data_IF_667808885941
#
_entry.id   IF_667808885941
#
_cell.length_a   1.000
_cell.length_b   1.000
_cell.length_c   1.000
_cell.angle_alpha   90.00
_cell.angle_beta   90.00
_cell.angle_gamma   90.00
#
_symmetry.space_group_name_H-M   'P 1'
#
loop_
_entity.id
_entity.type
_entity.pdbx_description
1 polymer ?
#
# COMPACT_ATOMS: atom_id res chain seq x y z
N UNK A 1 -3.32 -5.23 6.71
CA UNK A 1 -2.04 -4.25 6.09
C UNK A 1 -2.77 -4.71 4.58
N UNK A 2 -1.86 -3.44 3.80
CA UNK A 2 -2.05 -3.12 2.84
C UNK A 2 -0.55 -3.57 2.42
N UNK A 3 -0.16 -4.15 1.11
CA UNK A 3 0.69 -5.25 0.63
C UNK A 3 1.04 -4.72 -1.08
N UNK A 4 2.57 -4.68 -1.74
CA UNK A 4 2.51 -4.80 -2.95
C UNK A 4 2.31 -5.87 -3.30
N UNK A 5 1.90 -6.18 -4.88
CA UNK A 5 1.96 -7.36 -5.09
C UNK A 5 3.23 -8.59 -5.21
N UNK A 6 4.68 -7.18 -5.36
CA UNK A 6 5.67 -8.06 -5.16
C UNK A 6 6.24 -9.20 -4.01
N UNK A 7 5.40 -8.90 -3.14
CA UNK A 7 5.02 -10.00 -1.94
C UNK A 7 4.77 -10.77 -1.44
N UNK A 8 3.95 -11.21 -3.07
CA UNK A 8 3.06 -12.44 -2.66
C UNK A 8 4.02 -13.63 -2.69
N UNK A 9 3.67 -14.17 -1.52
CA UNK A 9 4.47 -15.68 -1.05
C UNK A 9 3.36 -16.39 -0.43
N UNK A 10 2.42 -17.80 -0.67
CA UNK A 10 1.47 -18.64 0.09
C UNK A 10 1.96 -18.78 1.38
N UNK A 11 3.71 -18.87 1.51
CA UNK A 11 3.46 -19.46 2.83
C UNK A 11 3.40 -18.04 3.89
N UNK A 12 4.23 -17.27 3.37
CA UNK A 12 4.08 -15.71 4.17
C UNK A 12 2.59 -15.09 4.48
N UNK A 13 1.66 -15.42 3.57
CA UNK A 13 0.15 -15.38 3.39
C UNK A 13 -0.55 -16.33 4.63
N UNK A 14 -0.51 -17.68 4.61
CA UNK A 14 -0.39 -18.45 5.70
C UNK A 14 0.00 -17.87 7.08
N UNK A 15 1.24 -18.06 7.22
CA UNK A 15 2.18 -17.14 8.55
C UNK A 15 1.29 -15.90 8.75
N UNK A 16 0.68 -14.98 8.05
CA UNK A 16 -0.22 -13.92 8.64
C UNK A 16 -0.95 -14.41 8.86
N UNK A 17 -2.29 -15.01 8.33
CA UNK A 17 -3.05 -15.75 8.10
C UNK A 17 -3.33 -16.36 9.98
N UNK A 18 -2.55 -17.38 10.80
CA UNK A 18 -2.55 -18.01 11.32
C UNK A 18 -2.04 -17.05 12.44
N UNK A 19 -1.26 -15.69 12.09
CA UNK A 19 -0.91 -14.72 13.61
C UNK A 19 -1.92 -13.94 13.63
N UNK A 20 -3.09 -14.07 12.98
CA UNK A 20 -4.75 -12.70 12.74
C UNK A 20 -4.09 -11.50 11.94
N UNK A 21 -3.16 -11.31 11.15
CA UNK A 21 -2.80 -10.42 10.41
C UNK A 21 -4.00 -10.22 9.08
N UNK A 22 -4.62 -9.18 8.96
CA UNK A 22 -5.63 -9.05 7.92
C UNK A 22 -4.57 -9.11 6.58
N UNK A 23 -4.54 -8.80 5.70
CA UNK A 23 -3.89 -8.39 4.32
C UNK A 23 -4.68 -8.03 3.40
N UNK A 24 -4.68 -7.44 2.32
CA UNK A 24 -4.88 -6.90 1.19
C UNK A 24 -3.67 -6.55 -0.26
N UNK A 25 -3.61 -6.60 -1.36
CA UNK A 25 -2.72 -6.92 -2.11
C UNK A 25 -3.50 -7.35 -3.53
N UNK A 26 -2.88 -6.30 -4.45
CA UNK A 26 -2.93 -6.58 -5.84
C UNK A 26 -2.98 -7.99 -6.56
N UNK A 27 -3.89 -8.48 -7.23
CA UNK A 27 -3.54 -10.27 -7.50
C UNK A 27 -2.86 -9.96 -8.33
N UNK A 28 -1.57 -11.02 -8.74
CA UNK A 28 -1.35 -11.25 -10.38
C UNK A 28 -1.86 -12.25 -10.72
N UNK A 29 -1.84 -12.10 -12.08
CA UNK A 29 -2.34 -12.79 -12.98
C UNK A 29 -1.74 -14.41 -13.18
N UNK A 30 -0.30 -14.40 -12.73
CA UNK A 30 0.26 -15.88 -12.86
C UNK A 30 -0.27 -16.63 -12.05
N UNK A 31 -1.51 -16.69 -10.98
CA UNK A 31 -1.27 -17.33 -9.65
C UNK A 31 -2.68 -18.00 -10.34
N UNK A 32 -2.44 -19.30 -9.81
CA UNK A 32 -3.36 -20.36 -10.06
C UNK A 32 -4.54 -20.25 -8.92
N UNK A 33 -5.39 -20.96 -8.89
CA UNK A 33 -6.49 -20.60 -7.87
C UNK A 33 -7.70 -21.82 -7.97
N UNK A 34 -8.43 -22.44 -6.94
CA UNK A 34 -9.46 -22.90 -7.03
C UNK A 34 -10.73 -22.05 -6.69
N UNK A 35 -11.24 -21.60 -7.34
CA UNK A 35 -13.21 -20.70 -6.93
C UNK A 35 -13.78 -22.28 -6.57
N UNK A 36 -13.79 -21.44 -5.36
CA UNK A 36 -15.34 -22.06 -4.37
C UNK A 36 -16.74 -21.71 -4.62
N UNK A 37 -16.72 -20.19 -4.48
CA UNK A 37 -17.85 -19.30 -4.70
C UNK A 37 -17.56 -18.14 -5.26
N UNK A 38 -18.82 -17.97 -6.41
CA UNK A 38 -18.65 -16.56 -7.26
C UNK A 38 -19.72 -15.59 -7.18
N UNK A 39 -19.64 -14.59 -6.74
CA UNK A 39 -20.82 -13.92 -6.35
C UNK A 39 -20.82 -12.57 -6.57
N UNK A 40 -21.97 -12.00 -7.21
CA UNK A 40 -21.84 -10.42 -7.72
C UNK A 40 -22.33 -9.91 -6.32
N UNK A 41 -21.64 -8.52 -6.34
CA UNK A 41 -21.84 -7.68 -5.09
C UNK A 41 -21.97 -6.27 -5.43
N UNK A 42 -23.31 -5.63 -5.01
CA UNK A 42 -23.78 -4.06 -5.78
C UNK A 42 -23.58 -3.24 -4.43
N UNK A 43 -22.62 -2.35 -4.30
CA UNK A 43 -22.19 -0.91 -3.36
C UNK A 43 -23.51 -0.58 -2.90
N UNK A 44 -23.86 -0.21 -1.63
CA UNK A 44 -25.20 0.59 -0.75
C UNK A 44 -25.36 1.31 -1.76
N UNK A 45 -24.55 2.52 -2.43
CA UNK A 45 -24.77 3.74 -3.20
C UNK A 45 -25.11 3.24 -4.66
N UNK A 46 -25.33 1.59 -4.90
CA UNK A 46 -25.42 1.13 -6.25
C UNK A 46 -24.34 1.80 -7.20
N UNK A 47 -23.37 2.31 -6.73
CA UNK A 47 -22.51 3.35 -8.13
C UNK A 47 -21.42 1.96 -8.34
N UNK A 48 -20.96 0.74 -8.18
CA UNK A 48 -20.26 -0.13 -8.35
C UNK A 48 -20.63 -1.20 -7.92
N UNK A 49 -20.07 -2.15 -9.29
CA UNK A 49 -20.70 -4.12 -9.09
C UNK A 49 -19.26 -4.50 -9.04
N UNK A 50 -19.44 -5.44 -7.81
CA UNK A 50 -18.13 -5.67 -7.29
C UNK A 50 -18.34 -7.24 -7.57
N UNK A 51 -16.94 -7.94 -8.00
CA UNK A 51 -16.90 -9.13 -8.07
C UNK A 51 -16.60 -9.86 -7.05
N UNK A 52 -17.29 -10.94 -6.21
CA UNK A 52 -16.54 -11.40 -4.99
C UNK A 52 -16.19 -13.09 -5.71
N UNK A 53 -15.07 -13.55 -5.15
CA UNK A 53 -14.47 -14.80 -5.58
C UNK A 53 -14.04 -15.28 -3.80
N UNK A 54 -14.50 -16.35 -3.62
CA UNK A 54 -14.25 -16.97 -2.40
C UNK A 54 -13.06 -18.26 -2.78
N UNK A 55 -12.02 -18.09 -2.74
CA UNK A 55 -10.85 -18.80 -3.70
C UNK A 55 -10.09 -19.59 -2.59
N UNK A 56 -9.19 -20.94 -3.22
CA UNK A 56 -8.37 -21.76 -2.45
C UNK A 56 -6.68 -21.76 -3.62
N UNK A 57 -6.10 -21.33 -2.88
CA UNK A 57 -4.63 -21.57 -3.17
C UNK A 57 -4.04 -22.65 -2.78
N UNK A 58 -3.48 -23.91 -3.58
CA UNK A 58 -2.82 -25.09 -3.18
C UNK A 58 -1.61 -24.57 -3.69
N UNK A 59 0.01 -25.17 -2.96
CA UNK A 59 1.06 -25.18 -2.90
C UNK A 59 1.30 -26.22 -2.63
N UNK A 60 2.38 -27.25 -3.46
CA UNK A 60 2.81 -28.44 -2.87
C UNK A 60 4.31 -28.15 -2.15
N UNK A 61 4.39 -28.18 -1.34
CA UNK A 61 6.01 -28.38 -0.60
C UNK A 61 7.32 -29.02 -1.23
N UNK A 62 8.31 -29.11 -0.93
CA UNK A 62 9.36 -29.59 -0.90
C UNK A 62 9.54 -30.65 -0.10
N UNK A 63 8.57 -31.98 -0.30
CA UNK A 63 8.65 -33.18 1.42
C UNK A 63 7.30 -33.84 1.18
N UNK A 64 6.11 -33.34 0.33
CA UNK A 64 5.16 -33.89 0.07
C UNK A 64 3.99 -33.46 0.77
N UNK A 65 3.93 -32.49 1.37
CA UNK A 65 3.25 -32.08 2.27
C UNK A 65 2.62 -30.82 1.16
N UNK A 66 1.04 -30.28 1.32
CA UNK A 66 0.67 -29.22 0.66
C UNK A 66 -0.02 -28.09 1.49
N UNK A 67 0.59 -26.87 1.38
CA UNK A 67 -0.18 -25.57 2.05
C UNK A 67 -1.20 -25.37 1.13
N UNK A 68 -2.75 -24.90 2.01
CA UNK A 68 -3.70 -24.50 1.38
C UNK A 68 -3.83 -23.24 1.92
N UNK A 69 -4.54 -22.09 1.59
CA UNK A 69 -4.64 -20.84 1.72
C UNK A 69 -6.52 -20.30 0.99
N UNK A 70 -7.12 -20.20 1.79
CA UNK A 70 -7.79 -19.78 1.79
C UNK A 70 -8.39 -18.25 1.73
N UNK A 71 -9.01 -17.80 0.68
CA UNK A 71 -8.83 -16.35 0.62
C UNK A 71 -9.91 -15.91 -0.45
N UNK A 72 -10.13 -14.70 -0.01
CA UNK A 72 -11.21 -13.93 -1.21
C UNK A 72 -10.84 -12.88 -2.29
N UNK A 73 -11.58 -12.77 -3.55
CA UNK A 73 -10.53 -12.31 -4.54
C UNK A 73 -11.98 -10.95 -4.50
N UNK A 74 -11.43 -9.79 -4.79
CA UNK A 74 -12.19 -8.63 -5.18
C UNK A 74 -11.79 -7.76 -6.14
N UNK A 75 -13.23 -7.93 -7.29
CA UNK A 75 -12.96 -7.70 -8.68
C UNK A 75 -13.75 -6.40 -8.96
N UNK A 76 -13.21 -5.31 -8.95
CA UNK A 76 -13.73 -4.14 -9.50
C UNK A 76 -13.47 -3.02 -10.57
N UNK A 77 -14.20 -2.34 -11.18
CA UNK A 77 -13.75 -1.40 -12.09
C UNK A 77 -13.04 -0.21 -10.95
N UNK A 78 -11.96 0.54 -11.33
CA UNK A 78 -11.41 1.78 -11.09
C UNK A 78 -11.83 2.85 -12.18
N UNK A 79 -12.93 3.45 -11.55
CA UNK A 79 -13.66 4.47 -12.74
C UNK A 79 -12.25 5.52 -12.84
N UNK A 80 -11.24 5.88 -11.95
CA UNK A 80 -10.47 6.80 -12.39
C UNK A 80 -9.62 6.70 -13.72
N UNK A 81 -9.51 5.37 -13.42
CA UNK A 81 -8.31 4.42 -14.13
C UNK A 81 -8.67 3.52 -15.52
N UNK A 82 -10.18 3.63 -15.66
CA UNK A 82 -11.27 2.73 -16.55
C UNK A 82 -10.03 1.13 -16.39
N UNK A 83 -10.15 0.82 -15.52
CA UNK A 83 -9.17 -0.20 -14.76
C UNK A 83 -9.82 -1.35 -14.41
N UNK A 84 -9.88 -2.73 -14.81
CA UNK A 84 -10.35 -3.87 -14.03
C UNK A 84 -9.33 -4.25 -12.77
N UNK A 85 -9.47 -3.72 -11.58
CA UNK A 85 -8.44 -4.18 -10.29
C UNK A 85 -9.09 -5.79 -9.37
N UNK A 86 -8.32 -6.34 -9.57
CA UNK A 86 -8.37 -7.00 -8.61
C UNK A 86 -7.89 -7.34 -7.59
N UNK A 87 -8.23 -7.26 -5.71
CA UNK A 87 -7.62 -7.30 -5.09
C UNK A 87 -7.38 -8.84 -4.56
N UNK A 88 -6.74 -9.48 -3.92
CA UNK A 88 -6.49 -10.52 -2.88
C UNK A 88 -6.64 -10.05 -1.44
N UNK A 89 -7.65 -10.71 -0.66
CA UNK A 89 -7.62 -10.87 0.83
C UNK A 89 -7.85 -12.09 1.87
N UNK A 90 -7.47 -12.15 2.81
CA UNK A 90 -7.68 -13.23 3.79
C UNK A 90 -8.88 -12.43 4.70
N UNK A 91 -9.14 -11.45 4.53
CA UNK A 91 -10.54 -10.74 5.21
C UNK A 91 -11.85 -11.51 4.41
N UNK A 92 -12.33 -12.48 4.87
CA UNK A 92 -13.33 -13.50 4.26
C UNK A 92 -15.38 -12.68 4.62
N UNK A 93 -14.97 -11.59 6.07
CA UNK A 93 -16.66 -11.07 6.33
C UNK A 93 -16.45 -9.65 6.17
N UNK A 94 -15.73 -8.85 5.68
CA UNK A 94 -15.69 -7.55 5.50
C UNK A 94 -16.46 -7.15 4.62
N UNK A 95 -17.21 -5.59 4.35
CA UNK A 95 -17.44 -5.06 3.37
C UNK A 95 -16.15 -4.98 2.63
N UNK A 96 -16.19 -5.38 0.86
CA UNK A 96 -15.89 -5.18 -0.19
C UNK A 96 -15.14 -3.55 -0.21
N UNK A 97 -16.14 -2.77 0.28
CA UNK A 97 -15.42 -1.54 0.19
C UNK A 97 -14.36 -1.10 1.14
N UNK A 98 -14.40 -1.52 2.46
CA UNK A 98 -13.63 -1.31 3.28
C UNK A 98 -12.19 -1.62 2.84
N UNK A 99 -12.24 -2.80 1.88
CA UNK A 99 -11.03 -3.53 1.82
C UNK A 99 -10.36 -2.76 0.22
N UNK A 100 -11.89 -1.76 -0.49
CA UNK A 100 -10.97 -1.33 -1.70
C UNK A 100 -10.59 -0.24 -1.12
N UNK A 101 -11.25 0.67 -0.08
CA UNK A 101 -10.27 1.57 0.41
C UNK A 101 -9.24 1.43 1.53
N UNK A 102 -9.14 0.73 1.94
CA UNK A 102 -7.75 0.20 2.65
C UNK A 102 -6.45 -0.21 1.74
N UNK A 103 -7.28 -0.44 0.82
CA UNK A 103 -5.80 -0.92 -0.69
C UNK A 103 -5.29 0.17 -1.36
N UNK A 104 -6.64 1.30 -1.46
CA UNK A 104 -5.91 2.90 -2.25
C UNK A 104 -5.46 3.80 -1.31
N UNK A 105 -5.42 3.38 0.04
CA UNK A 105 -4.57 3.92 0.96
C UNK A 105 -3.11 3.86 0.94
N UNK A 106 -2.71 2.84 0.27
CA UNK A 106 -1.44 1.95 0.14
C UNK A 106 -0.77 3.04 -0.93
N UNK A 107 -1.29 3.49 -1.36
CA UNK A 107 -0.80 4.72 -2.38
C UNK A 107 -0.74 5.94 -1.89
N UNK A 108 -0.59 6.51 -1.13
CA UNK A 108 -0.12 7.56 -0.28
C UNK A 108 1.04 7.32 0.63
N UNK A 109 1.77 6.09 0.73
CA UNK A 109 2.76 6.00 0.51
C UNK A 109 4.33 6.14 -0.77
N UNK A 110 3.72 5.74 -1.72
CA UNK A 110 4.14 6.28 -2.92
C UNK A 110 4.30 7.55 -2.87
N UNK A 111 3.13 8.31 -2.76
CA UNK A 111 2.93 9.95 -2.68
C UNK A 111 4.01 11.07 -1.52
N UNK A 112 3.82 9.78 -0.55
CA UNK A 112 4.64 10.33 0.57
C UNK A 112 6.40 10.45 0.14
N UNK A 113 6.71 9.33 -0.63
CA UNK A 113 8.30 9.24 -1.03
C UNK A 113 8.34 9.81 -1.99
N UNK A 114 7.64 10.49 -3.58
CA UNK A 114 7.48 11.00 -4.58
C UNK A 114 7.60 12.68 -3.56
N UNK A 115 7.15 12.94 -2.54
CA UNK A 115 7.24 14.03 -2.38
C UNK A 115 8.38 14.49 -1.28
N UNK A 116 9.39 13.23 -0.92
CA UNK A 116 10.60 13.02 -0.24
C UNK A 116 11.59 13.43 -1.21
N UNK A 117 11.62 12.34 -2.18
CA UNK A 117 12.33 12.92 -3.67
C UNK A 117 12.48 14.12 -4.07
N UNK A 118 11.72 14.54 -4.45
CA UNK A 118 11.49 16.15 -4.92
C UNK A 118 11.64 17.39 -3.90
N UNK A 119 11.93 16.97 -2.60
CA UNK A 119 11.91 18.12 -1.66
C UNK A 119 13.40 17.99 -1.09
N UNK A 120 13.91 16.84 -0.74
CA UNK A 120 15.08 16.40 0.16
C UNK A 120 16.29 16.01 -0.89
N UNK A 121 17.61 16.08 -0.87
CA UNK A 121 18.17 15.68 -1.90
C UNK A 121 18.52 13.85 -1.14
N UNK A 122 17.75 13.24 -1.03
CA UNK A 122 18.03 11.74 -1.08
C UNK A 122 18.83 11.18 -2.36
N UNK A 123 19.27 12.21 -3.18
CA UNK A 123 19.80 11.12 -4.44
C UNK A 123 21.76 10.69 -3.99
N UNK A 124 21.92 11.50 -3.36
CA UNK A 124 23.01 11.41 -2.20
C UNK A 124 23.57 11.32 -0.91
N UNK A 125 24.11 10.49 -0.28
CA UNK A 125 24.00 10.02 1.21
C UNK A 125 25.56 10.73 1.44
N UNK A 126 25.42 11.21 2.19
CA UNK A 126 26.81 12.10 3.12
C UNK A 126 27.93 11.16 3.38
N UNK A 127 27.21 10.05 3.63
CA UNK A 127 28.06 8.69 4.47
C UNK A 127 27.72 7.12 4.15
N UNK A 128 29.20 6.87 3.92
CA UNK A 128 29.03 5.11 3.10
C UNK A 128 28.52 4.45 3.98
N UNK A 129 28.33 4.48 5.70
CA UNK A 129 28.19 3.73 6.64
C UNK A 129 26.32 3.45 6.45
N UNK A 130 26.25 2.18 6.62
CA UNK A 130 24.78 2.36 7.07
C UNK A 130 23.57 2.87 7.98
N UNK A 131 24.65 3.40 9.05
CA UNK A 131 24.35 3.93 9.97
C UNK A 131 23.98 5.49 9.81
N UNK A 132 25.11 5.99 8.62
CA UNK A 132 24.92 7.25 7.97
C UNK A 132 23.84 7.65 7.09
N UNK A 133 23.45 6.46 6.38
CA UNK A 133 22.53 6.41 5.55
C UNK A 133 20.84 6.13 6.33
N UNK A 134 20.95 5.16 6.95
CA UNK A 134 20.05 5.44 8.44
C UNK A 134 19.37 6.63 8.95
N UNK A 135 20.37 7.23 9.52
CA UNK A 135 20.37 8.65 10.35
C UNK A 135 20.18 9.70 9.05
N UNK A 136 20.59 9.76 8.06
CA UNK A 136 19.82 11.00 7.44
C UNK A 136 18.61 10.53 6.53
N UNK A 137 18.30 9.31 6.07
CA UNK A 137 16.45 8.95 6.03
C UNK A 137 15.89 9.90 7.51
N UNK A 138 16.46 9.39 8.75
CA UNK A 138 15.25 9.58 9.40
C UNK A 138 15.93 11.40 9.71
N UNK A 139 16.14 11.78 9.56
CA UNK A 139 16.19 12.99 9.43
C UNK A 139 15.91 13.56 8.51
N UNK A 140 15.75 12.97 7.42
CA UNK A 140 14.19 14.00 6.20
C UNK A 140 12.99 13.59 6.55
N UNK A 141 12.92 12.30 7.44
CA UNK A 141 11.43 11.63 7.14
C UNK A 141 11.00 12.59 8.49
N UNK A 142 12.02 13.34 9.44
CA UNK A 142 11.49 14.17 10.45
C UNK A 142 11.42 15.23 10.11
N UNK A 143 11.98 15.96 9.23
CA UNK A 143 12.09 17.35 8.15
C UNK A 143 11.06 17.19 7.41
N UNK A 144 10.47 16.10 6.91
CA UNK A 144 8.89 16.36 5.76
C UNK A 144 8.21 16.17 7.50
N UNK A 145 7.77 15.52 8.38
CA UNK A 145 6.87 16.18 8.95
C UNK A 145 7.17 17.14 9.56
N UNK A 146 7.81 17.69 9.78
CA UNK A 146 8.07 19.29 10.69
C UNK A 146 7.06 20.39 9.45
N UNK A 147 7.84 20.07 8.19
CA UNK A 147 7.23 21.08 7.28
C UNK A 147 5.56 20.83 6.75
N UNK A 148 5.26 19.20 7.34
CA UNK A 148 3.88 19.05 7.07
C UNK A 148 3.35 19.93 7.76
N UNK A 149 3.32 19.65 9.06
CA UNK A 149 3.01 20.51 10.74
C UNK A 149 2.93 21.94 10.45
N UNK A 150 3.97 22.37 10.21
CA UNK A 150 3.80 23.99 9.82
C UNK A 150 2.96 24.07 8.52
N UNK A 151 2.99 23.44 7.05
CA UNK A 151 1.94 23.95 5.97
C UNK A 151 0.59 24.02 7.16
N UNK A 152 0.17 23.01 7.92
CA UNK A 152 -0.97 22.79 8.55
C UNK A 152 -1.38 23.91 8.91
N UNK A 153 -0.54 24.51 9.54
CA UNK A 153 -0.70 25.84 11.18
C UNK A 153 -0.71 26.99 9.73
N UNK A 154 0.18 27.12 8.57
CA UNK A 154 0.28 28.64 8.05
C UNK A 154 -1.53 28.93 7.60
N UNK A 155 -2.04 30.25 8.13
CA UNK A 155 -2.74 30.91 7.92
C UNK A 155 -2.81 31.35 5.65
N UNK A 156 -1.84 31.16 5.55
CA UNK A 156 -1.71 31.15 3.79
C UNK A 156 -1.48 29.78 3.23
N UNK A 157 -2.00 29.46 2.29
CA UNK A 157 -2.26 28.57 1.71
C UNK A 157 -0.56 28.05 1.13
N UNK A 158 0.42 27.40 1.35
CA UNK A 158 1.84 27.39 0.40
C UNK A 158 0.95 26.04 0.39
N UNK A 159 2.02 25.56 -1.44
CA UNK A 159 2.48 24.39 -1.82
C UNK A 159 3.73 23.79 -0.82
N UNK A 160 3.80 22.48 -0.64
CA UNK A 160 4.43 21.63 0.39
C UNK A 160 6.58 22.00 -0.16
N UNK A 161 6.02 21.78 -1.88
CA UNK A 161 7.40 22.55 -2.31
C UNK A 161 7.87 24.20 -2.12
N UNK A 162 7.34 24.64 -2.47
CA UNK A 162 7.11 26.37 -1.69
C UNK A 162 7.55 26.45 -0.39
N UNK A 163 7.04 25.82 0.44
CA UNK A 163 7.63 26.05 1.70
C UNK A 163 8.55 25.60 2.52
N UNK A 164 8.73 24.27 1.82
CA UNK A 164 10.14 23.29 1.45
C UNK A 164 11.62 24.48 0.88
N UNK A 165 11.37 25.03 -0.23
CA UNK A 165 12.64 25.82 -0.26
C UNK A 165 12.20 27.07 0.43
N UNK A 166 11.56 28.01 0.95
CA UNK A 166 11.85 29.05 1.88
C UNK A 166 12.40 28.77 3.23
N UNK A 167 11.97 27.46 3.52
CA UNK A 167 12.71 27.30 5.10
C UNK A 167 14.06 26.78 4.55
N UNK A 168 14.44 26.12 3.43
CA UNK A 168 15.87 26.05 2.92
C UNK A 168 16.48 27.30 2.59
N UNK A 169 15.88 28.17 2.77
CA UNK A 169 16.40 30.03 1.84
C UNK A 169 16.93 30.06 3.44
N UNK A 170 15.68 30.16 4.17
CA UNK A 170 15.98 31.01 5.86
C UNK A 170 17.16 30.41 6.40
N UNK A 171 17.07 29.04 6.46
CA UNK A 171 18.13 28.24 7.30
C UNK A 171 19.99 28.22 6.62
N UNK A 172 19.73 29.02 5.18
CA UNK A 172 21.33 29.55 5.10
C UNK A 172 21.37 30.59 5.34
N UNK A 173 20.48 31.59 5.80
CA UNK A 173 21.02 32.96 6.29
C UNK A 173 21.30 32.88 7.31
N UNK A 174 20.68 32.01 8.11
CA UNK A 174 20.91 32.35 10.00
C UNK A 174 22.03 31.42 10.33
#
# INVERSE_FOLDING_TARGET
MAMDRAYIDYEKFEELTRRGVIYVTKLKKSLKYRVNEDLMYQTPDGLMEVRLQHVTFSKQLKGGDSITHNTRIITYVDMRKHKLISLLTNDLDSDPDEIIAIYRKRWEIELLFKQIKQNFPLKYFYGESANAIKIQIWVTLIANLLLMVMQKRLTRRWSFSGLATMMRIALMYY
#
